data_IF_128208228763
#
_entry.id   IF_128208228763
#
_cell.length_a   1.000
_cell.length_b   1.000
_cell.length_c   1.000
_cell.angle_alpha   90.00
_cell.angle_beta   90.00
_cell.angle_gamma   90.00
#
_symmetry.space_group_name_H-M   'P 1'
#
loop_
_entity.id
_entity.type
_entity.pdbx_description
1 polymer ?
#
# COMPACT_ATOMS: atom_id res chain seq x y z
N UNK A 1 29.69 -22.09 29.12
CA UNK A 1 29.20 -21.45 28.02
C UNK A 1 28.11 -20.48 28.46
N UNK A 2 27.81 -19.27 27.88
CA UNK A 2 26.77 -18.32 28.57
C UNK A 2 25.89 -18.80 29.05
N UNK A 3 24.82 -18.93 29.45
CA UNK A 3 23.55 -18.82 28.83
C UNK A 3 22.77 -18.42 28.13
N UNK A 4 21.20 -18.79 27.27
CA UNK A 4 21.09 -18.29 25.89
C UNK A 4 19.95 -17.15 26.38
N UNK A 5 19.66 -17.05 27.87
CA UNK A 5 18.98 -15.64 28.24
C UNK A 5 20.18 -14.35 28.32
N UNK A 6 21.61 -14.56 28.68
CA UNK A 6 21.85 -13.34 29.19
C UNK A 6 22.57 -13.12 27.66
N UNK A 7 22.56 -14.06 26.36
CA UNK A 7 23.06 -13.80 25.49
C UNK A 7 22.07 -12.59 24.40
N UNK A 8 20.39 -13.40 25.09
CA UNK A 8 19.19 -12.63 24.40
C UNK A 8 19.27 -11.18 24.85
N UNK A 9 19.51 -11.54 25.60
CA UNK A 9 19.84 -9.77 26.23
C UNK A 9 21.18 -8.93 25.77
N UNK A 10 22.15 -10.07 25.60
CA UNK A 10 23.00 -8.84 25.28
C UNK A 10 23.48 -8.96 23.47
N UNK A 11 22.55 -9.70 23.11
CA UNK A 11 22.08 -9.32 21.34
C UNK A 11 21.36 -8.45 21.09
N UNK A 12 20.05 -8.55 21.74
CA UNK A 12 19.27 -6.92 21.54
C UNK A 12 19.34 -5.88 22.70
N UNK A 13 20.68 -5.22 23.09
CA UNK A 13 21.44 -4.45 23.69
C UNK A 13 20.32 -3.69 24.76
N UNK A 14 20.05 -5.01 25.41
CA UNK A 14 18.93 -4.68 26.65
C UNK A 14 17.91 -5.02 26.25
N UNK A 15 16.83 -4.98 27.14
CA UNK A 15 15.57 -5.55 27.02
C UNK A 15 15.36 -4.83 28.77
N UNK A 16 14.33 -3.18 28.61
CA UNK A 16 13.81 -2.48 29.12
C UNK A 16 12.13 -2.48 29.51
N UNK A 17 11.29 -3.63 28.64
CA UNK A 17 10.56 -3.93 28.71
C UNK A 17 9.95 -5.50 29.61
N UNK A 18 8.81 -5.31 29.80
CA UNK A 18 8.23 -6.97 30.89
C UNK A 18 7.46 -7.23 29.43
N UNK A 19 8.12 -9.04 29.09
CA UNK A 19 7.55 -9.43 27.98
C UNK A 19 6.38 -9.72 28.08
N UNK A 20 6.00 -10.56 29.64
CA UNK A 20 5.24 -11.09 30.25
C UNK A 20 3.96 -9.94 30.00
N UNK A 21 4.16 -9.07 30.57
CA UNK A 21 2.85 -8.24 30.34
C UNK A 21 2.53 -7.45 29.22
N UNK A 22 3.92 -7.06 28.16
CA UNK A 22 3.29 -7.38 26.95
C UNK A 22 2.40 -8.05 25.67
N UNK A 23 2.94 -9.71 26.77
CA UNK A 23 2.36 -10.32 25.72
C UNK A 23 1.09 -10.61 26.34
N UNK A 24 0.76 -10.02 27.74
CA UNK A 24 -0.84 -10.46 28.12
C UNK A 24 -1.69 -8.83 27.22
N UNK A 25 -0.69 -8.08 27.17
CA UNK A 25 -1.64 -6.88 26.77
C UNK A 25 -1.52 -7.05 25.20
N UNK A 26 -1.01 -7.42 24.43
CA UNK A 26 -1.56 -8.13 22.86
C UNK A 26 -2.52 -9.38 22.85
N UNK A 27 -2.48 -9.84 23.80
CA UNK A 27 -3.69 -10.55 23.68
C UNK A 27 -4.85 -9.69 23.81
N UNK A 28 -4.80 -9.05 24.96
CA UNK A 28 -5.93 -8.26 25.51
C UNK A 28 -6.67 -7.49 24.32
N UNK A 29 -5.52 -6.76 23.79
CA UNK A 29 -6.06 -5.78 22.49
C UNK A 29 -6.57 -6.92 21.50
N UNK A 30 -5.71 -7.98 21.02
CA UNK A 30 -6.20 -8.95 19.78
C UNK A 30 -7.92 -9.11 20.27
N UNK A 31 -8.07 -9.56 21.33
CA UNK A 31 -9.68 -9.94 21.47
C UNK A 31 -10.82 -8.64 21.88
N UNK A 32 -9.99 -7.44 22.30
CA UNK A 32 -10.80 -6.60 21.93
C UNK A 32 -11.26 -6.37 20.38
N UNK A 33 -10.91 -6.75 19.39
CA UNK A 33 -11.57 -6.73 18.18
C UNK A 33 -11.29 -8.23 17.21
N UNK A 34 -11.21 -9.23 18.16
CA UNK A 34 -11.68 -10.16 16.86
C UNK A 34 -13.70 -10.36 16.82
N UNK A 35 -14.00 -10.11 15.51
CA UNK A 35 -15.32 -10.20 15.20
C UNK A 35 -15.88 -11.50 14.39
N UNK A 36 -17.18 -11.79 14.99
CA UNK A 36 -17.35 -12.83 14.44
C UNK A 36 -17.63 -13.10 12.84
N UNK A 37 -18.26 -11.69 12.92
CA UNK A 37 -19.19 -11.22 11.30
C UNK A 37 -18.09 -11.29 9.99
N UNK A 38 -17.00 -11.58 10.09
CA UNK A 38 -15.46 -12.07 9.16
C UNK A 38 -15.66 -10.64 7.77
N UNK A 39 -16.25 -11.01 7.46
CA UNK A 39 -16.31 -10.42 5.92
C UNK A 39 -17.51 -9.39 5.52
N UNK A 40 -18.84 -10.15 6.64
CA UNK A 40 -19.75 -9.04 6.41
C UNK A 40 -19.90 -7.78 6.86
N UNK A 41 -18.88 -7.68 7.73
CA UNK A 41 -18.10 -6.26 8.00
C UNK A 41 -18.23 -5.36 7.06
N UNK A 42 -18.07 -5.74 5.67
CA UNK A 42 -17.64 -4.82 4.36
C UNK A 42 -18.64 -4.68 3.63
N UNK A 43 -19.35 -4.18 2.82
CA UNK A 43 -20.19 -3.88 1.67
C UNK A 43 -19.69 -3.93 0.41
N UNK A 44 -20.20 -4.75 -0.58
CA UNK A 44 -19.47 -4.96 -1.56
C UNK A 44 -20.47 -3.56 -2.85
N UNK A 45 -19.76 -2.85 -3.23
CA UNK A 45 -20.05 -1.64 -4.21
C UNK A 45 -20.61 -2.12 -5.28
N UNK A 46 -22.32 -2.41 -5.00
CA UNK A 46 -23.25 -3.13 -6.10
C UNK A 46 -24.36 -2.28 -5.68
N UNK A 47 -25.64 -2.39 -6.32
CA UNK A 47 -26.56 -1.42 -6.17
C UNK A 47 -26.75 0.41 -6.04
N UNK A 48 -27.51 0.50 -4.60
CA UNK A 48 -27.04 2.07 -4.60
C UNK A 48 -25.46 2.78 -3.97
N UNK A 49 -24.51 1.55 -3.92
CA UNK A 49 -22.87 1.85 -3.86
C UNK A 49 -22.57 1.87 -5.29
N UNK A 50 -23.24 1.29 -6.20
CA UNK A 50 -22.12 1.28 -7.84
C UNK A 50 -21.56 2.42 -8.03
N UNK A 51 -21.90 3.93 -7.65
CA UNK A 51 -21.54 5.01 -8.54
C UNK A 51 -19.41 4.83 -7.37
N UNK A 52 -19.57 4.44 -6.30
CA UNK A 52 -18.15 4.11 -5.79
C UNK A 52 -17.34 3.45 -6.87
N UNK A 53 -17.50 2.30 -7.55
CA UNK A 53 -16.69 1.85 -8.66
C UNK A 53 -16.50 2.70 -9.85
N UNK A 54 -17.34 3.72 -10.39
CA UNK A 54 -17.60 4.55 -11.00
C UNK A 54 -15.97 5.40 -11.53
N UNK A 55 -15.17 5.59 -12.71
CA UNK A 55 -14.16 6.25 -12.62
C UNK A 55 -14.39 7.76 -12.68
N UNK A 56 -13.78 8.18 -11.78
CA UNK A 56 -14.05 10.29 -11.26
C UNK A 56 -12.91 10.90 -11.83
N UNK A 57 -12.70 9.86 -13.08
CA UNK A 57 -10.91 11.16 -13.24
C UNK A 57 -10.82 11.48 -15.04
N UNK A 58 -11.56 10.40 -15.82
CA UNK A 58 -11.38 10.11 -17.15
C UNK A 58 -13.14 9.68 -17.81
N UNK A 59 -14.01 10.20 -18.75
CA UNK A 59 -14.63 10.15 -19.27
C UNK A 59 -14.60 9.17 -20.16
N UNK A 60 -16.07 8.04 -19.83
CA UNK A 60 -15.62 6.29 -20.51
C UNK A 60 -15.77 6.55 -22.20
N UNK A 61 -14.21 6.40 -22.57
CA UNK A 61 -14.29 6.23 -24.25
C UNK A 61 -15.52 5.66 -24.82
N UNK A 62 -16.78 6.08 -25.43
CA UNK A 62 -17.71 5.60 -26.29
C UNK A 62 -16.64 4.85 -27.86
N UNK A 63 -17.10 3.79 -28.45
CA UNK A 63 -16.25 2.69 -28.97
C UNK A 63 -17.32 1.76 -29.73
N UNK A 64 -17.19 1.51 -30.94
CA UNK A 64 -17.63 0.07 -31.45
C UNK A 64 -16.77 -0.49 -30.61
N UNK A 65 -17.81 -2.01 -30.54
CA UNK A 65 -17.57 -3.36 -30.15
C UNK A 65 -16.06 -3.81 -31.39
N UNK A 66 -15.42 -4.92 -30.44
CA UNK A 66 -14.41 -5.30 -30.86
C UNK A 66 -14.69 -6.77 -31.20
N UNK A 67 -14.75 -7.35 -32.15
CA UNK A 67 -14.55 -8.65 -32.77
C UNK A 67 -13.82 -9.64 -33.22
N UNK A 68 -12.49 -9.49 -33.41
CA UNK A 68 -10.83 -9.71 -33.77
C UNK A 68 -10.30 -10.63 -33.20
N UNK A 69 -8.94 -11.05 -33.36
CA UNK A 69 -8.21 -12.13 -32.79
C UNK A 69 -6.76 -11.26 -32.69
N UNK A 70 -6.46 -11.58 -31.20
CA UNK A 70 -4.80 -11.24 -31.22
C UNK A 70 -3.75 -12.17 -30.42
N UNK A 71 -2.67 -12.49 -30.59
CA UNK A 71 -1.79 -13.54 -29.89
C UNK A 71 -2.25 -13.64 -28.60
N UNK A 72 -1.71 -12.04 -28.16
CA UNK A 72 -1.72 -12.10 -26.58
C UNK A 72 -2.73 -10.85 -25.83
N UNK A 73 -4.51 -11.37 -24.74
CA UNK A 73 -4.64 -10.57 -24.63
C UNK A 73 -3.95 -10.33 -23.09
N UNK A 74 -3.91 -8.85 -22.78
CA UNK A 74 -3.18 -9.07 -20.71
C UNK A 74 -4.87 -7.90 -20.82
N UNK A 75 -5.41 -8.48 -19.52
CA UNK A 75 -6.18 -7.78 -18.25
C UNK A 75 -5.49 -7.36 -17.48
N UNK A 76 -5.61 -5.93 -17.46
CA UNK A 76 -4.92 -4.98 -16.58
C UNK A 76 -3.83 -4.22 -17.04
N UNK A 77 -3.97 -2.92 -16.97
CA UNK A 77 -3.02 -1.77 -17.59
C UNK A 77 -2.06 -1.55 -16.41
N UNK A 78 -1.79 -2.02 -15.08
CA UNK A 78 -0.77 -1.59 -13.95
C UNK A 78 0.29 -2.13 -14.32
N UNK A 79 1.14 -2.20 -13.52
CA UNK A 79 3.09 -2.95 -13.75
C UNK A 79 2.93 -4.03 -14.50
N UNK A 80 2.27 -5.07 -13.77
CA UNK A 80 2.01 -6.55 -13.94
C UNK A 80 1.66 -6.55 -15.77
N UNK A 81 1.07 -5.72 -16.06
CA UNK A 81 0.45 -5.50 -17.68
C UNK A 81 1.36 -4.33 -18.28
N UNK A 82 1.89 -3.53 -18.11
CA UNK A 82 2.40 -2.78 -18.38
C UNK A 82 4.00 -3.75 -18.62
N UNK A 83 4.71 -4.68 -17.85
CA UNK A 83 5.62 -4.99 -17.81
C UNK A 83 5.66 -6.26 -18.81
N UNK A 84 4.21 -7.13 -18.75
CA UNK A 84 4.28 -8.09 -19.67
C UNK A 84 4.11 -7.75 -20.65
N UNK A 85 3.31 -6.47 -21.42
CA UNK A 85 3.46 -6.21 -22.82
C UNK A 85 4.78 -5.73 -23.27
N UNK A 86 5.21 -4.80 -22.51
CA UNK A 86 6.87 -4.67 -22.44
C UNK A 86 7.48 -5.61 -23.33
N UNK A 87 8.01 -6.75 -22.07
CA UNK A 87 8.75 -7.88 -22.60
C UNK A 87 7.96 -8.70 -23.84
N UNK A 88 7.01 -8.86 -24.14
CA UNK A 88 6.71 -9.11 -25.41
C UNK A 88 6.89 -8.53 -26.33
N UNK A 89 6.46 -6.96 -26.29
CA UNK A 89 7.06 -6.13 -27.40
C UNK A 89 8.84 -6.90 -27.80
N UNK A 90 9.45 -6.81 -26.40
CA UNK A 90 11.04 -6.66 -26.79
C UNK A 90 11.23 -8.48 -27.15
N UNK A 91 10.44 -9.39 -27.16
CA UNK A 91 10.43 -10.61 -27.78
C UNK A 91 9.71 -11.08 -28.80
N UNK A 92 9.42 -9.66 -29.50
CA UNK A 92 9.01 -9.70 -31.12
C UNK A 92 7.72 -10.04 -31.07
N UNK A 93 6.51 -9.69 -30.17
CA UNK A 93 5.34 -10.07 -30.33
C UNK A 93 4.90 -8.77 -30.50
N UNK A 94 4.05 -8.29 -31.88
CA UNK A 94 3.26 -7.68 -31.84
C UNK A 94 1.87 -7.61 -32.02
N UNK A 95 1.17 -8.76 -32.01
CA UNK A 95 0.18 -8.73 -31.59
C UNK A 95 -0.35 -8.75 -30.07
N UNK A 96 -0.12 -7.63 -29.38
CA UNK A 96 -0.82 -7.75 -27.85
C UNK A 96 -1.37 -6.65 -27.83
N UNK A 97 -2.28 -6.66 -27.03
CA UNK A 97 -3.60 -5.91 -26.06
C UNK A 97 -3.81 -6.09 -24.64
N UNK A 98 -3.73 -4.71 -24.29
CA UNK A 98 -4.06 -4.43 -23.22
C UNK A 98 -5.66 -4.10 -22.75
N UNK A 99 -6.64 -4.77 -21.96
CA UNK A 99 -7.47 -4.54 -21.47
C UNK A 99 -7.62 -3.95 -20.20
N UNK A 100 -7.88 -2.40 -20.02
CA UNK A 100 -7.98 -1.71 -18.75
C UNK A 100 -9.06 -1.29 -18.73
N UNK A 101 -9.64 -1.29 -17.53
CA UNK A 101 -11.16 -0.85 -16.57
C UNK A 101 -11.00 0.81 -16.70
N UNK A 102 -9.63 1.40 -16.07
CA UNK A 102 -9.26 2.77 -16.15
C UNK A 102 -9.32 3.14 -17.31
N UNK A 103 -9.46 5.02 -17.29
CA UNK A 103 -9.54 5.28 -18.36
C UNK A 103 -7.96 5.44 -19.37
N UNK A 104 -7.06 4.88 -18.20
CA UNK A 104 -5.34 5.24 -18.75
C UNK A 104 -4.51 4.21 -18.12
N UNK A 105 -3.42 3.99 -18.46
CA UNK A 105 -2.58 3.13 -17.99
C UNK A 105 -2.30 3.00 -16.70
N UNK A 106 -1.42 2.90 -15.19
CA UNK A 106 -1.24 2.90 -14.32
C UNK A 106 -1.68 2.14 -12.77
N UNK A 107 -2.92 1.02 -13.66
CA UNK A 107 -3.72 0.34 -12.46
C UNK A 107 -3.75 0.88 -10.89
N UNK A 108 -3.00 0.58 -9.94
CA UNK A 108 -3.49 1.40 -8.47
C UNK A 108 -3.28 2.42 -8.30
N UNK A 109 -2.24 3.05 -9.30
CA UNK A 109 -1.57 4.51 -9.46
C UNK A 109 -2.46 5.29 -10.39
N UNK A 110 -3.35 4.81 -10.99
CA UNK A 110 -4.33 5.52 -11.26
C UNK A 110 -5.70 5.62 -10.67
N UNK A 111 -6.04 4.39 -9.93
CA UNK A 111 -7.04 4.91 -9.11
C UNK A 111 -7.17 5.28 -7.87
N UNK A 112 -5.47 5.31 -7.13
CA UNK A 112 -5.53 6.16 -5.94
C UNK A 112 -4.84 7.43 -5.93
N UNK A 113 -5.12 7.90 -6.25
CA UNK A 113 -4.98 9.51 -6.25
C UNK A 113 -4.65 10.67 -5.48
N UNK A 114 -5.50 9.87 -4.39
CA UNK A 114 -5.53 10.91 -3.10
C UNK A 114 -4.15 11.50 -2.76
N UNK A 115 -4.61 12.85 -1.89
CA UNK A 115 -3.82 13.98 -1.37
C UNK A 115 -2.40 12.96 -0.35
N UNK A 116 -0.72 13.30 -0.69
CA UNK A 116 -0.13 12.44 -0.30
C UNK A 116 0.43 11.41 -0.69
N UNK A 117 -0.64 10.35 -1.68
CA UNK A 117 -0.50 8.99 -2.20
C UNK A 117 1.05 9.32 -3.08
N UNK A 118 1.91 7.87 -2.31
CA UNK A 118 3.12 7.79 -2.27
C UNK A 118 3.76 6.20 -2.41
N UNK A 119 4.38 5.92 -2.95
CA UNK A 119 5.29 4.30 -2.69
C UNK A 119 5.66 4.32 -1.34
N UNK A 120 5.81 2.71 -0.16
CA UNK A 120 6.51 3.36 0.89
C UNK A 120 7.86 1.79 0.27
N UNK A 121 7.55 1.51 -0.50
CA UNK A 121 8.69 1.45 -1.09
C UNK A 121 10.02 1.71 -1.73
N UNK A 122 11.33 1.62 -1.48
CA UNK A 122 11.66 2.95 -2.29
C UNK A 122 12.12 3.10 -3.91
N UNK A 123 11.60 4.27 -4.73
CA UNK A 123 11.17 3.90 -6.18
C UNK A 123 12.24 3.07 -6.75
N UNK A 124 13.17 3.22 -6.60
CA UNK A 124 14.68 2.63 -7.28
C UNK A 124 14.69 1.15 -7.13
N UNK A 125 13.54 0.38 -5.98
CA UNK A 125 13.29 -0.80 -6.59
C UNK A 125 11.38 -0.89 -6.93
N UNK A 126 10.83 -0.20 -6.34
CA UNK A 126 9.38 -0.15 -6.82
C UNK A 126 9.10 -0.11 -8.14
N UNK A 127 9.40 0.89 -8.96
CA UNK A 127 9.22 1.44 -10.54
C UNK A 127 9.71 0.38 -11.36
N UNK A 128 9.20 0.02 -11.88
CA UNK A 128 9.55 -1.00 -12.70
C UNK A 128 10.53 -0.42 -13.97
N UNK A 129 11.84 -1.00 -14.83
CA UNK A 129 12.33 -0.41 -15.91
C UNK A 129 12.88 0.97 -16.37
N UNK A 130 13.13 0.96 -14.95
CA UNK A 130 14.13 2.49 -14.94
C UNK A 130 14.91 3.06 -15.92
N UNK A 131 15.84 1.57 -16.21
CA UNK A 131 16.97 1.31 -16.67
C UNK A 131 16.52 1.16 -18.74
N UNK A 132 15.74 0.41 -18.82
CA UNK A 132 15.08 0.46 -20.03
C UNK A 132 14.31 1.52 -20.84
N UNK A 133 14.12 2.80 -19.66
CA UNK A 133 13.72 3.85 -19.94
C UNK A 133 14.40 5.05 -19.75
N UNK A 134 15.70 4.82 -19.14
CA UNK A 134 16.61 5.59 -18.92
C UNK A 134 15.99 6.84 -18.22
N UNK A 135 15.66 6.47 -16.93
CA UNK A 135 14.91 7.85 -15.60
C UNK A 135 14.89 7.00 -14.30
N UNK A 136 15.86 8.30 -13.87
CA UNK A 136 15.78 7.62 -12.08
C UNK A 136 14.40 9.02 -11.36
N UNK A 137 14.10 8.16 -10.60
CA UNK A 137 12.58 9.06 -9.63
C UNK A 137 13.14 10.07 -8.99
N UNK A 138 12.68 11.16 -9.09
CA UNK A 138 12.83 12.45 -8.00
C UNK A 138 13.58 12.37 -6.97
N UNK A 139 12.21 11.15 -6.31
CA UNK A 139 12.57 10.90 -4.59
C UNK A 139 12.95 9.26 -4.25
N UNK A 140 13.02 9.02 -3.00
CA UNK A 140 13.50 7.80 -2.53
C UNK A 140 12.37 7.86 -2.54
N UNK A 141 11.37 8.11 -2.51
CA UNK A 141 9.83 7.46 -1.89
C UNK A 141 8.96 8.32 -3.51
N UNK A 142 8.34 7.86 -4.33
CA UNK A 142 7.56 8.82 -5.46
C UNK A 142 6.28 9.18 -5.01
N UNK A 143 6.33 10.36 -5.51
CA UNK A 143 4.39 10.20 -5.26
C UNK A 143 3.54 9.69 -6.46
N UNK A 144 2.56 9.46 -6.25
CA UNK A 144 1.35 8.80 -7.22
C UNK A 144 1.92 9.57 -8.31
N UNK A 145 1.88 11.06 -8.99
CA UNK A 145 1.30 11.76 -10.17
C UNK A 145 2.89 11.61 -10.72
N UNK A 146 4.21 10.70 -9.99
CA UNK A 146 5.23 10.75 -10.71
C UNK A 146 5.03 8.72 -11.29
N UNK A 147 4.96 7.98 -10.65
CA UNK A 147 4.60 6.73 -10.61
C UNK A 147 4.00 6.71 -11.46
N UNK A 148 2.32 7.63 -11.43
CA UNK A 148 1.44 7.41 -12.80
C UNK A 148 1.83 7.55 -14.24
N UNK A 149 2.79 8.67 -14.02
CA UNK A 149 3.46 9.16 -15.32
C UNK A 149 4.66 8.37 -16.06
N UNK A 150 5.13 7.63 -15.14
CA UNK A 150 5.76 6.70 -15.11
C UNK A 150 5.65 5.90 -15.93
N UNK A 151 4.42 4.77 -15.20
CA UNK A 151 3.72 4.01 -16.02
C UNK A 151 3.00 4.25 -17.35
N UNK A 152 2.77 5.36 -17.83
CA UNK A 152 2.37 6.25 -18.94
C UNK A 152 3.53 5.95 -20.05
N UNK A 153 4.77 6.51 -19.59
CA UNK A 153 6.05 6.70 -20.42
C UNK A 153 6.41 4.99 -20.41
N UNK A 154 6.38 3.77 -19.79
CA UNK A 154 6.35 2.36 -20.17
C UNK A 154 5.74 2.32 -21.16
N UNK A 155 3.96 2.55 -21.00
CA UNK A 155 2.90 1.75 -22.07
C UNK A 155 3.48 2.28 -23.20
N UNK A 156 3.86 4.73 -23.74
CA UNK A 156 4.34 4.54 -24.85
C UNK A 156 5.72 4.43 -24.92
N UNK A 157 6.62 4.19 -24.55
CA UNK A 157 7.81 3.40 -25.10
C UNK A 157 7.81 2.04 -25.72
N UNK A 158 6.70 1.41 -24.98
CA UNK A 158 6.97 -0.06 -25.55
C UNK A 158 5.13 -0.10 -26.77
N UNK A 159 4.88 1.33 -26.36
CA UNK A 159 3.68 1.58 -27.91
C UNK A 159 2.47 0.17 -27.42
N UNK A 160 1.98 0.72 -26.63
CA UNK A 160 0.97 -0.89 -25.52
C UNK A 160 -0.36 -0.12 -26.14
N UNK A 161 -0.42 1.37 -26.45
CA UNK A 161 -1.55 2.41 -26.43
C UNK A 161 -1.86 1.87 -27.49
N UNK A 162 -1.29 1.17 -28.63
CA UNK A 162 -1.52 1.34 -30.75
C UNK A 162 -3.11 0.06 -30.19
N UNK A 163 -3.48 -0.52 -29.31
CA UNK A 163 -4.31 -2.14 -29.38
C UNK A 163 -4.54 -2.10 -27.74
N UNK A 164 -4.61 -1.01 -27.10
CA UNK A 164 -5.41 -1.10 -25.73
C UNK A 164 -6.66 -0.77 -25.92
N UNK A 165 -7.69 -1.43 -25.24
CA UNK A 165 -8.85 -1.04 -25.00
C UNK A 165 -8.68 -0.51 -23.14
N UNK A 166 -9.13 0.65 -23.70
CA UNK A 166 -8.88 1.84 -22.01
C UNK A 166 -10.51 1.63 -21.93
N UNK A 167 -10.98 2.07 -20.47
CA UNK A 167 -12.28 2.51 -20.20
C UNK A 167 -13.03 1.08 -20.33
N UNK A 168 -12.55 -0.10 -20.22
CA UNK A 168 -12.98 -1.84 -20.76
C UNK A 168 -12.93 -2.51 -19.74
N UNK A 169 -13.89 -2.83 -18.73
CA UNK A 169 -14.66 -3.96 -18.21
C UNK A 169 -14.33 -5.53 -18.29
N UNK A 170 -13.63 -6.23 -18.43
CA UNK A 170 -13.37 -7.70 -19.21
C UNK A 170 -14.82 -8.66 -18.25
N UNK A 171 -15.36 -8.63 -18.72
CA UNK A 171 -16.78 -9.08 -18.22
C UNK A 171 -16.79 -10.99 -17.92
N UNK A 172 -16.17 -11.88 -18.93
CA UNK A 172 -15.93 -12.82 -18.91
C UNK A 172 -14.31 -13.36 -19.95
N UNK A 173 -13.87 -14.29 -19.36
CA UNK A 173 -12.81 -15.23 -20.16
C UNK A 173 -12.96 -16.74 -20.12
N UNK A 174 -13.33 -17.37 -21.41
CA UNK A 174 -13.54 -18.86 -21.54
C UNK A 174 -12.49 -19.58 -22.55
N UNK A 175 -12.73 -20.53 -22.62
CA UNK A 175 -11.58 -21.34 -23.41
C UNK A 175 -12.22 -21.58 -24.29
N UNK A 176 -12.01 -22.15 -25.42
CA UNK A 176 -12.66 -22.58 -26.39
C UNK A 176 -11.96 -24.11 -26.98
N UNK A 177 -12.57 -25.00 -26.49
CA UNK A 177 -11.45 -26.45 -26.63
C UNK A 177 -11.94 -26.84 -28.67
N UNK A 178 -12.76 -26.22 -29.27
CA UNK A 178 -12.73 -26.40 -30.30
C UNK A 178 -11.81 -25.67 -31.69
N UNK A 179 -11.42 -24.33 -31.03
CA UNK A 179 -10.77 -23.48 -31.76
C UNK A 179 -9.54 -23.25 -30.98
N UNK A 180 -8.97 -24.17 -29.89
CA UNK A 180 -7.56 -23.69 -29.12
C UNK A 180 -7.75 -22.24 -29.07
N UNK A 181 -8.23 -21.51 -28.46
CA UNK A 181 -8.08 -20.19 -28.02
C UNK A 181 -9.13 -19.51 -27.06
N UNK A 182 -8.99 -18.72 -26.41
CA UNK A 182 -9.52 -17.92 -25.34
C UNK A 182 -10.16 -17.13 -26.12
N UNK A 183 -11.85 -17.11 -25.64
CA UNK A 183 -12.93 -15.77 -25.89
C UNK A 183 -12.87 -14.81 -24.80
N UNK A 184 -12.93 -13.49 -24.99
CA UNK A 184 -13.15 -12.51 -24.02
C UNK A 184 -13.93 -12.21 -24.45
N UNK A 185 -14.74 -11.49 -23.46
CA UNK A 185 -16.50 -10.39 -23.41
C UNK A 185 -15.77 -9.68 -22.13
N UNK A 186 -16.51 -8.24 -23.10
CA UNK A 186 -15.80 -7.02 -21.74
C UNK A 186 -17.52 -6.16 -21.68
N UNK A 187 -17.73 -5.48 -21.07
CA UNK A 187 -18.84 -4.45 -20.92
C UNK A 187 -19.69 -3.50 -21.74
N UNK A 188 -18.57 -3.20 -22.90
CA UNK A 188 -18.40 -2.77 -23.83
C UNK A 188 -19.01 -3.07 -25.23
N UNK A 189 -19.16 -4.80 -24.98
CA UNK A 189 -19.98 -5.59 -25.97
C UNK A 189 -18.82 -6.14 -26.69
N UNK A 190 -17.38 -5.81 -26.57
CA UNK A 190 -16.45 -6.39 -27.64
C UNK A 190 -16.80 -8.02 -26.82
N UNK A 191 -16.23 -9.02 -27.83
CA UNK A 191 -15.91 -10.24 -28.15
C UNK A 191 -15.23 -10.92 -28.96
N UNK A 192 -13.95 -11.09 -28.76
CA UNK A 192 -12.68 -11.04 -29.44
C UNK A 192 -11.77 -12.54 -29.05
N UNK A 193 -10.86 -12.81 -29.59
CA UNK A 193 -10.22 -14.12 -29.22
C UNK A 193 -8.58 -13.89 -29.12
N UNK A 194 -8.08 -14.43 -28.32
CA UNK A 194 -6.33 -14.78 -28.06
C UNK A 194 -5.92 -15.65 -27.84
N UNK A 195 -4.91 -16.15 -28.60
CA UNK A 195 -4.31 -17.25 -28.44
C UNK A 195 -3.63 -17.77 -26.96
N UNK A 196 -3.22 -16.64 -25.87
CA UNK A 196 -2.76 -16.84 -24.96
C UNK A 196 -3.34 -14.92 -24.06
N UNK A 197 -3.60 -15.37 -23.07
CA UNK A 197 -4.06 -14.75 -21.61
C UNK A 197 -3.28 -14.28 -20.27
N UNK A 198 -2.82 -13.40 -20.24
CA UNK A 198 -1.99 -12.64 -18.98
C UNK A 198 -2.89 -12.06 -17.80
N UNK A 199 -3.42 -12.70 -17.14
CA UNK A 199 -4.14 -12.24 -15.84
C UNK A 199 -3.36 -10.75 -15.13
N UNK A 200 -3.58 -9.69 -15.29
CA UNK A 200 -3.17 -9.10 -14.61
C UNK A 200 -3.65 -7.68 -13.86
N UNK A 201 -4.88 -8.46 -13.45
CA UNK A 201 -6.17 -7.46 -13.23
C UNK A 201 -5.65 -6.93 -11.70
N UNK A 202 -4.38 -7.14 -10.80
CA UNK A 202 -4.08 -7.05 -9.84
C UNK A 202 -5.19 -6.96 -8.48
N UNK A 203 -4.97 -6.85 -7.52
CA UNK A 203 -5.79 -6.71 -5.84
C UNK A 203 -6.57 -6.19 -5.57
N UNK A 204 -5.94 -4.32 -5.96
CA UNK A 204 -6.76 -3.27 -5.66
C UNK A 204 -7.94 -2.17 -6.40
N UNK A 205 -8.90 -3.08 -7.75
CA UNK A 205 -9.28 -2.36 -8.52
C UNK A 205 -11.21 -2.76 -7.84
N UNK A 206 -11.19 -2.72 -6.79
CA UNK A 206 -12.47 -2.64 -6.21
C UNK A 206 -12.42 -2.51 -4.61
N UNK A 207 -13.41 -0.93 -4.57
CA UNK A 207 -13.44 -0.40 -2.97
C UNK A 207 -14.49 -1.34 -2.18
N UNK A 208 -14.19 -1.35 -0.98
CA UNK A 208 -15.12 -1.56 -0.18
C UNK A 208 -15.48 -0.80 0.85
N UNK A 209 -16.81 -0.91 1.05
CA UNK A 209 -17.41 0.07 2.07
C UNK A 209 -17.38 -0.90 3.56
N UNK A 210 -17.64 -0.28 4.39
CA UNK A 210 -17.77 -0.55 6.18
C UNK A 210 -19.03 -0.83 6.53
N UNK A 211 -19.69 -2.20 6.45
CA UNK A 211 -20.93 -2.25 6.73
C UNK A 211 -21.69 -1.82 8.03
N UNK A 212 -21.68 -0.45 7.98
CA UNK A 212 -22.46 0.75 9.44
C UNK A 212 -23.43 0.52 8.95
N UNK A 213 -24.41 0.28 10.03
CA UNK A 213 -25.81 1.09 10.07
C UNK A 213 -26.13 2.08 9.23
N UNK A 214 -27.15 2.48 8.96
CA UNK A 214 -27.23 4.00 8.33
C UNK A 214 -26.54 4.65 7.46
N UNK A 215 -24.91 3.76 6.81
CA UNK A 215 -24.44 4.28 6.23
C UNK A 215 -25.18 5.33 4.53
N UNK A 216 -26.50 4.64 4.63
CA UNK A 216 -27.81 5.30 3.40
C UNK A 216 -28.45 7.15 3.73
N UNK A 217 -28.22 6.50 5.64
CA UNK A 217 -28.83 7.78 5.98
C UNK A 217 -28.13 9.48 6.19
N UNK A 218 -27.14 8.62 5.66
CA UNK A 218 -26.37 10.20 5.68
C UNK A 218 -26.45 11.21 4.52
N UNK A 219 -26.48 12.69 4.84
CA UNK A 219 -26.97 13.52 4.08
C UNK A 219 -25.80 14.25 3.79
N UNK A 220 -24.52 14.20 4.19
CA UNK A 220 -23.65 14.95 3.47
C UNK A 220 -22.38 14.19 2.50
N UNK A 221 -21.92 14.94 2.03
CA UNK A 221 -20.93 14.12 0.93
C UNK A 221 -19.78 13.49 1.22
N UNK A 222 -19.99 12.39 0.78
CA UNK A 222 -19.09 11.10 0.63
C UNK A 222 -18.33 10.21 -0.43
N UNK A 223 -17.16 9.93 -0.09
CA UNK A 223 -16.14 9.20 -1.60
C UNK A 223 -15.14 8.28 -0.85
N UNK A 224 -14.83 7.43 -1.75
CA UNK A 224 -14.02 6.33 -1.34
C UNK A 224 -12.62 7.00 -1.56
N UNK A 225 -11.54 6.81 -0.92
CA UNK A 225 -10.32 7.37 -0.91
C UNK A 225 -9.73 6.58 -2.02
N UNK A 226 -9.77 5.55 -3.11
CA UNK A 226 -9.54 5.32 -3.80
C UNK A 226 -10.36 5.78 -5.24
N UNK A 227 -11.49 6.55 -4.72
CA UNK A 227 -12.28 7.72 -6.00
C UNK A 227 -12.29 9.10 -5.28
N UNK A 228 -10.96 9.59 -5.23
CA UNK A 228 -10.61 11.05 -4.63
C UNK A 228 -11.61 11.86 -5.62
N UNK A 229 -12.05 13.08 -5.07
CA UNK A 229 -13.40 13.71 -5.43
C UNK A 229 -12.59 15.20 -5.28
N UNK A 230 -11.49 15.65 -6.43
CA UNK A 230 -11.46 16.63 -6.31
C UNK A 230 -11.97 17.84 -6.86
N UNK A 231 -12.99 17.16 -7.04
CA UNK A 231 -14.08 18.72 -7.71
C UNK A 231 -15.07 19.46 -6.48
N UNK A 232 -15.05 18.43 -5.51
CA UNK A 232 -15.66 18.52 -3.83
C UNK A 232 -14.53 19.19 -3.60
N UNK A 233 -13.45 18.71 -3.08
CA UNK A 233 -12.22 18.72 -2.35
C UNK A 233 -11.25 19.84 -2.43
N UNK A 234 -11.35 20.31 -4.00
CA UNK A 234 -10.03 21.17 -4.23
C UNK A 234 -8.83 20.53 -4.31
N UNK A 235 -7.76 21.30 -4.78
CA UNK A 235 -6.37 20.45 -4.52
C UNK A 235 -5.85 19.29 -5.26
N UNK A 236 -4.63 18.70 -4.94
CA UNK A 236 -4.25 18.00 -5.71
C UNK A 236 -3.27 16.70 -4.86
N UNK A 237 -2.89 15.95 -4.86
CA UNK A 237 -1.85 15.00 -4.67
C UNK A 237 -1.05 15.84 -3.88
N UNK A 238 -0.57 16.79 -3.91
CA UNK A 238 0.67 17.40 -3.07
C UNK A 238 -0.61 18.37 -1.97
N UNK A 239 -1.93 18.48 -1.80
CA UNK A 239 -2.64 18.79 -1.11
C UNK A 239 -3.59 20.07 -1.24
N UNK A 240 -3.62 21.06 -0.80
CA UNK A 240 -4.49 22.06 -0.95
C UNK A 240 -5.76 22.60 -1.00
N UNK A 241 -6.12 21.45 -0.34
CA UNK A 241 -7.45 21.04 -0.33
C UNK A 241 -8.85 22.12 -0.04
N UNK A 242 -8.26 23.27 -0.86
CA UNK A 242 -9.29 24.48 -0.52
C UNK A 242 -10.68 24.35 -0.13
N UNK A 243 -11.82 23.63 -1.27
CA UNK A 243 -13.37 22.93 -0.63
C UNK A 243 -13.34 22.62 0.85
N UNK A 244 -12.51 22.26 1.45
CA UNK A 244 -12.69 21.67 3.15
C UNK A 244 -12.67 22.74 4.51
N UNK A 245 -12.09 24.18 3.67
CA UNK A 245 -11.67 25.12 4.52
C UNK A 245 -12.99 25.34 5.52
N UNK A 246 -14.14 24.87 4.99
CA UNK A 246 -15.18 24.86 5.78
C UNK A 246 -15.83 24.21 6.40
N UNK A 247 -15.94 22.94 5.98
CA UNK A 247 -16.22 21.77 6.32
C UNK A 247 -15.87 20.96 7.45
N UNK A 248 -16.43 20.31 8.19
CA UNK A 248 -16.09 19.11 8.91
C UNK A 248 -15.78 17.97 8.00
N UNK A 249 -14.71 17.27 8.83
CA UNK A 249 -14.47 16.02 7.83
C UNK A 249 -14.17 15.02 8.36
N UNK A 250 -14.96 13.50 8.22
CA UNK A 250 -14.39 12.60 8.63
C UNK A 250 -13.61 11.16 7.80
N UNK A 251 -12.40 10.54 8.62
CA UNK A 251 -12.00 9.72 8.00
C UNK A 251 -12.12 8.14 8.63
N UNK A 252 -12.58 7.09 8.12
CA UNK A 252 -12.66 5.95 8.81
C UNK A 252 -11.46 4.90 8.11
N UNK A 253 -10.87 4.56 8.83
CA UNK A 253 -9.83 4.16 9.38
C UNK A 253 -8.54 4.66 9.32
N UNK A 254 -7.60 4.06 9.97
CA UNK A 254 -5.78 4.12 10.24
C UNK A 254 -4.82 3.22 9.48
N UNK A 255 -5.60 2.85 8.09
CA UNK A 255 -4.31 1.82 7.12
C UNK A 255 -3.61 2.69 6.34
N UNK A 256 -2.91 2.31 5.42
CA UNK A 256 -1.88 3.12 4.57
C UNK A 256 -2.53 4.19 4.27
N UNK A 257 -3.57 4.34 3.08
CA UNK A 257 -3.84 5.32 2.56
C UNK A 257 -4.52 6.37 3.56
N UNK A 258 -5.01 6.45 4.47
CA UNK A 258 -5.58 7.10 5.99
C UNK A 258 -4.16 8.10 6.37
N UNK A 259 -3.26 7.34 6.79
CA UNK A 259 -1.82 7.80 7.37
C UNK A 259 -1.24 8.52 6.25
N UNK A 260 -1.46 8.57 5.09
CA UNK A 260 -0.86 9.51 3.51
C UNK A 260 -1.84 10.61 3.64
N UNK A 261 -2.94 10.50 3.85
CA UNK A 261 -3.77 11.63 3.58
C UNK A 261 -4.23 12.19 4.49
N UNK A 262 -4.29 12.03 5.94
CA UNK A 262 -4.83 12.91 7.15
C UNK A 262 -3.82 13.94 7.41
N UNK A 263 -2.67 14.22 7.28
CA UNK A 263 -1.85 15.94 7.53
C UNK A 263 -2.42 16.69 6.20
N UNK A 264 -3.08 15.94 5.18
CA UNK A 264 -3.38 17.03 4.18
C UNK A 264 -4.87 17.21 4.29
N UNK A 265 -5.57 16.44 4.95
CA UNK A 265 -6.87 17.23 5.62
C UNK A 265 -6.72 17.62 6.92
N UNK A 266 -5.52 17.47 7.61
CA UNK A 266 -5.54 17.97 8.89
C UNK A 266 -5.12 19.83 8.40
N UNK A 267 -4.52 19.85 7.52
CA UNK A 267 -4.08 20.98 7.00
C UNK A 267 -5.12 22.26 6.61
N UNK A 268 -6.61 20.99 5.82
CA UNK A 268 -7.09 22.02 4.88
C UNK A 268 -8.61 21.82 5.55
N UNK A 269 -8.53 20.84 6.45
CA UNK A 269 -9.97 20.79 6.82
C UNK A 269 -10.33 22.12 7.85
N UNK A 270 -11.54 22.58 8.20
CA UNK A 270 -12.08 23.25 9.43
C UNK A 270 -12.00 22.46 10.56
N UNK A 271 -12.33 21.07 10.52
CA UNK A 271 -12.35 20.06 11.46
C UNK A 271 -12.13 18.62 10.67
N UNK A 272 -10.66 17.64 11.47
CA UNK A 272 -10.92 16.45 10.84
C UNK A 272 -10.84 15.84 12.34
N UNK A 273 -12.09 14.69 11.83
CA UNK A 273 -12.18 13.58 12.63
C UNK A 273 -11.65 12.82 12.17
N UNK A 274 -10.74 11.91 12.47
CA UNK A 274 -10.20 10.48 12.47
C UNK A 274 -10.83 9.17 13.01
N UNK A 275 -11.57 7.98 12.70
CA UNK A 275 -12.07 7.04 13.56
C UNK A 275 -11.13 5.69 13.33
N UNK A 276 -10.63 5.47 14.18
CA UNK A 276 -10.03 4.56 14.47
C UNK A 276 -10.44 3.29 15.52
N UNK A 277 -10.04 2.07 14.53
CA UNK A 277 -11.11 0.86 15.41
C UNK A 277 -9.34 0.25 15.77
N UNK A 278 -7.91 0.37 15.22
CA UNK A 278 -7.27 -0.23 15.38
C UNK A 278 -5.73 0.81 15.05
N UNK A 279 -4.88 1.33 15.90
CA UNK A 279 -3.69 2.17 15.52
C UNK A 279 -2.87 1.15 14.43
N UNK A 280 -2.13 1.79 13.45
CA UNK A 280 -1.53 1.51 12.70
C UNK A 280 -0.39 1.59 13.57
N UNK A 281 1.15 1.02 13.15
CA UNK A 281 2.36 0.89 13.47
C UNK A 281 3.23 2.33 12.48
N UNK A 282 3.30 2.95 12.99
CA UNK A 282 3.89 4.19 12.45
C UNK A 282 5.34 4.67 12.43
N UNK A 283 6.31 4.23 11.62
CA UNK A 283 7.33 4.05 11.86
C UNK A 283 8.13 5.80 10.77
N UNK A 284 9.28 5.62 10.97
CA UNK A 284 9.92 7.38 10.04
C UNK A 284 10.16 6.70 8.72
N UNK A 285 9.78 7.08 7.78
CA UNK A 285 9.51 7.45 5.92
C UNK A 285 11.33 7.64 5.69
N UNK A 286 11.48 9.10 6.17
CA UNK A 286 12.75 10.21 5.84
C UNK A 286 12.60 10.11 4.54
N UNK A 287 11.45 10.51 3.46
CA UNK A 287 11.69 11.07 2.26
C UNK A 287 12.97 11.91 1.57
N UNK A 288 13.34 11.86 0.65
CA UNK A 288 13.98 13.22 0.56
C UNK A 288 14.26 12.90 -1.11
N UNK A 289 14.78 14.01 -1.63
CA UNK A 289 15.21 13.91 -3.23
C UNK A 289 16.34 12.78 -3.55
N UNK A 290 16.39 12.53 -4.66
CA UNK A 290 17.42 11.66 -5.17
C UNK A 290 18.92 12.63 -5.06
N UNK A 291 19.39 11.93 -4.53
CA UNK A 291 21.17 12.99 -4.62
C UNK A 291 21.53 12.83 -6.14
N UNK A 292 22.27 13.79 -6.55
CA UNK A 292 23.12 13.52 -7.91
C UNK A 292 24.29 12.67 -7.28
N UNK A 293 24.74 12.55 -6.55
CA UNK A 293 25.68 11.72 -6.21
C UNK A 293 25.38 10.57 -6.62
N UNK A 294 24.26 10.06 -6.61
CA UNK A 294 23.50 8.83 -6.85
C UNK A 294 23.66 8.62 -8.01
N UNK A 295 22.83 9.36 -8.50
CA UNK A 295 22.67 9.33 -10.36
C UNK A 295 23.98 9.16 -10.99
N UNK A 296 24.86 10.06 -10.62
CA UNK A 296 26.33 9.58 -11.39
C UNK A 296 27.04 8.49 -11.03
N UNK A 297 26.82 7.80 -9.59
CA UNK A 297 27.15 6.56 -9.50
C UNK A 297 26.38 5.13 -10.09
N UNK A 298 25.45 5.16 -11.04
CA UNK A 298 25.04 4.57 -11.58
C UNK A 298 25.33 3.54 -12.58
N UNK A 299 25.36 2.55 -12.83
CA UNK A 299 26.57 1.51 -13.14
C UNK A 299 25.12 0.82 -14.71
N UNK A 300 25.12 0.05 -15.57
CA UNK A 300 24.45 -1.00 -16.14
C UNK A 300 23.60 -2.21 -15.33
N UNK A 301 22.54 -2.49 -14.79
CA UNK A 301 21.94 -3.36 -14.14
C UNK A 301 22.31 -2.94 -12.73
N UNK A 302 22.42 -1.80 -12.14
CA UNK A 302 22.23 -1.43 -11.17
C UNK A 302 20.98 -1.34 -10.14
N UNK A 303 19.25 -1.09 -11.32
CA UNK A 303 18.50 -1.74 -10.82
C UNK A 303 18.14 -2.73 -10.27
N UNK A 304 18.39 -3.59 -11.35
CA UNK A 304 18.14 -5.24 -10.93
C UNK A 304 19.09 -5.73 -9.84
N UNK A 305 20.00 -5.31 -9.43
CA UNK A 305 21.22 -5.55 -8.42
C UNK A 305 20.45 -5.31 -7.25
N UNK A 306 19.83 -4.04 -7.34
CA UNK A 306 19.24 -3.26 -5.88
C UNK A 306 17.79 -3.93 -5.53
N UNK A 307 16.78 -4.68 -6.66
CA UNK A 307 16.04 -5.16 -6.43
C UNK A 307 16.03 -6.64 -5.97
N UNK A 308 17.12 -6.82 -6.69
CA UNK A 308 17.70 -8.81 -6.27
C UNK A 308 17.95 -8.44 -4.74
N UNK A 309 18.91 -7.55 -4.30
CA UNK A 309 19.25 -7.04 -2.90
C UNK A 309 18.17 -6.89 -1.81
N UNK A 310 17.62 -6.22 -2.36
CA UNK A 310 16.13 -5.79 -1.54
C UNK A 310 15.38 -7.32 -1.43
N UNK A 311 14.93 -7.99 -2.39
CA UNK A 311 14.15 -9.01 -2.44
C UNK A 311 15.03 -10.28 -1.62
N UNK A 312 16.02 -10.30 -1.47
CA UNK A 312 17.06 -11.06 -0.75
C UNK A 312 16.91 -10.95 0.39
N UNK A 313 17.05 -9.56 1.72
CA UNK A 313 16.51 -9.01 2.98
C UNK A 313 15.67 -9.24 2.95
N UNK A 314 14.05 -8.99 2.63
CA UNK A 314 13.13 -8.66 2.83
C UNK A 314 12.42 -10.36 3.08
N UNK A 315 12.94 -11.70 2.06
CA UNK A 315 12.74 -12.90 2.36
C UNK A 315 13.70 -13.48 3.68
N UNK A 316 14.95 -13.17 3.97
CA UNK A 316 16.04 -13.19 5.58
C UNK A 316 16.90 -13.63 4.70
N UNK A 317 17.67 -13.96 3.26
CA UNK A 317 18.63 -14.37 3.02
C UNK A 317 19.60 -13.43 3.39
N UNK A 318 21.08 -14.26 3.86
CA UNK A 318 22.17 -12.98 4.20
C UNK A 318 22.31 -12.05 2.99
N UNK A 319 23.14 -11.02 3.05
CA UNK A 319 23.87 -9.92 2.65
C UNK A 319 24.77 -8.89 2.72
N UNK A 320 26.02 -9.15 2.66
CA UNK A 320 26.95 -8.19 3.18
C UNK A 320 26.51 -6.64 3.30
N UNK A 321 25.42 -6.32 2.42
CA UNK A 321 25.30 -4.57 2.48
C UNK A 321 23.89 -4.92 1.97
N UNK A 322 23.26 -3.35 2.60
CA UNK A 322 21.70 -3.28 2.41
C UNK A 322 21.80 -2.23 1.64
N UNK A 323 21.68 -2.33 0.13
CA UNK A 323 21.08 -1.03 -0.68
C UNK A 323 20.19 -0.03 -0.29
N UNK A 324 19.55 -0.82 0.00
CA UNK A 324 17.94 0.02 0.42
C UNK A 324 18.24 0.67 1.42
N UNK A 325 18.67 0.17 2.90
CA UNK A 325 18.69 0.94 4.15
C UNK A 325 17.49 1.36 4.66
N UNK A 326 16.40 1.01 4.70
CA UNK A 326 15.07 1.90 4.90
C UNK A 326 14.02 1.03 6.12
N UNK A 327 13.02 1.16 6.57
CA UNK A 327 12.36 0.94 7.33
C UNK A 327 11.77 -0.32 7.26
N UNK A 328 11.52 -1.32 6.00
CA UNK A 328 11.46 -2.35 5.59
C UNK A 328 12.78 -3.20 5.74
N UNK A 329 14.23 -3.18 5.49
CA UNK A 329 14.87 -3.75 5.59
C UNK A 329 15.15 -3.67 7.11
N UNK A 330 14.77 -2.57 7.61
CA UNK A 330 15.15 -2.89 9.34
C UNK A 330 14.30 -3.74 9.55
N UNK A 331 13.10 -3.99 9.50
CA UNK A 331 12.12 -4.97 10.35
C UNK A 331 12.66 -6.17 9.78
N UNK A 332 12.73 -6.43 8.74
CA UNK A 332 13.47 -7.81 8.23
C UNK A 332 14.73 -8.24 8.90
N UNK A 333 15.66 -7.45 9.21
CA UNK A 333 17.17 -7.30 9.56
C UNK A 333 16.48 -7.84 10.96
N UNK A 334 15.47 -6.91 11.86
CA UNK A 334 15.60 -7.44 13.19
C UNK A 334 14.86 -9.12 13.10
N UNK A 335 13.86 -9.07 12.28
CA UNK A 335 13.22 -10.53 12.84
C UNK A 335 13.22 -11.69 11.93
N UNK A 336 15.03 -11.32 11.10
CA UNK A 336 15.48 -13.07 10.14
C UNK A 336 16.38 -13.46 10.39
N UNK A 337 17.15 -12.77 10.91
CA UNK A 337 18.79 -13.07 10.80
C UNK A 337 19.82 -13.04 11.49
N UNK A 338 20.27 -11.91 11.57
CA UNK A 338 21.08 -11.07 11.89
C UNK A 338 21.21 -11.43 14.04
N UNK A 339 20.31 -11.14 14.59
CA UNK A 339 20.48 -11.42 15.92
C UNK A 339 20.18 -12.78 16.25
N UNK A 340 19.77 -13.95 15.13
CA UNK A 340 20.13 -15.25 15.50
C UNK A 340 21.65 -15.80 15.17
N UNK A 341 22.26 -15.14 14.22
CA UNK A 341 23.64 -15.59 13.74
C UNK A 341 24.59 -15.20 15.09
N UNK A 342 24.19 -13.46 15.20
CA UNK A 342 24.90 -12.91 16.35
C UNK A 342 25.03 -13.87 17.76
N UNK A 343 23.81 -14.07 18.18
CA UNK A 343 23.46 -15.00 19.36
C UNK A 343 24.04 -16.32 18.97
N UNK A 344 23.57 -17.13 18.00
CA UNK A 344 24.81 -18.42 17.63
C UNK A 344 26.39 -18.32 17.96
N UNK A 345 26.91 -16.93 17.62
CA UNK A 345 28.40 -16.97 17.29
C UNK A 345 28.29 -17.08 18.79
N UNK A 346 28.13 -15.81 19.54
CA UNK A 346 27.98 -15.86 21.13
C UNK A 346 27.95 -17.04 21.69
N UNK A 347 26.87 -17.82 21.48
CA UNK A 347 26.75 -19.30 21.81
C UNK A 347 28.08 -20.41 21.67
N UNK A 348 28.64 -19.90 20.70
CA UNK A 348 29.59 -21.11 20.15
C UNK A 348 28.97 -22.22 19.17
N UNK A 349 27.55 -22.12 19.46
CA UNK A 349 26.59 -23.40 18.79
C UNK A 349 25.50 -22.64 17.94
N UNK A 350 24.48 -23.93 17.43
CA UNK A 350 23.35 -23.34 16.64
C UNK A 350 22.43 -22.79 17.71
N UNK A 351 21.37 -21.82 17.68
CA UNK A 351 20.01 -21.67 18.65
C UNK A 351 19.02 -23.10 18.26
N UNK A 352 18.31 -23.21 19.57
CA UNK A 352 17.40 -24.22 19.08
C UNK A 352 15.99 -23.72 18.42
N UNK A 353 15.16 -24.51 17.76
CA UNK A 353 13.93 -23.91 17.50
C UNK A 353 13.20 -22.97 18.52
N UNK A 354 13.33 -23.28 19.91
CA UNK A 354 12.81 -22.69 21.18
C UNK A 354 12.99 -21.16 21.13
N UNK A 355 14.58 -20.98 20.93
CA UNK A 355 15.90 -19.96 21.61
C UNK A 355 15.50 -19.04 20.30
N UNK A 356 15.14 -19.96 19.44
CA UNK A 356 15.00 -18.95 17.66
C UNK A 356 14.01 -18.24 17.79
N UNK A 357 12.76 -18.93 18.58
CA UNK A 357 11.49 -18.47 18.31
C UNK A 357 11.43 -17.08 19.53
N UNK A 358 12.26 -17.03 20.59
CA UNK A 358 12.26 -16.44 22.17
C UNK A 358 13.13 -15.05 21.30
N UNK A 359 14.12 -15.10 20.35
CA UNK A 359 14.92 -14.03 20.45
C UNK A 359 13.78 -13.73 19.27
N UNK A 360 13.02 -14.11 18.09
CA UNK A 360 12.59 -12.93 17.21
C UNK A 360 11.09 -12.56 17.97
N UNK A 361 10.69 -12.70 18.90
CA UNK A 361 9.16 -12.78 20.13
C UNK A 361 10.40 -11.34 20.98
N UNK A 362 11.30 -11.51 20.93
CA UNK A 362 11.97 -10.52 21.88
C UNK A 362 12.39 -9.19 21.15
N UNK A 363 12.69 -9.73 19.84
CA UNK A 363 13.54 -8.49 18.73
C UNK A 363 11.94 -8.28 18.27
N UNK A 364 10.49 -8.56 17.94
CA UNK A 364 9.73 -8.13 17.34
C UNK A 364 9.19 -7.40 18.56
N UNK A 365 8.91 -7.34 19.71
CA UNK A 365 8.25 -7.16 21.37
C UNK A 365 9.05 -5.15 20.91
N UNK A 366 10.86 -5.46 20.80
CA UNK A 366 11.75 -4.49 20.94
C UNK A 366 11.34 -3.19 20.08
N UNK A 367 11.23 -3.83 18.88
CA UNK A 367 10.49 -3.24 17.82
C UNK A 367 9.43 -2.12 18.16
N UNK A 368 8.54 -2.64 18.50
CA UNK A 368 7.60 -2.17 18.45
C UNK A 368 7.19 -1.32 19.71
N UNK A 369 8.10 -1.76 20.90
CA UNK A 369 8.21 -0.79 21.98
C UNK A 369 9.02 0.91 21.15
N UNK A 370 10.06 0.62 20.23
CA UNK A 370 10.31 1.86 19.44
C UNK A 370 9.59 2.42 18.88
N UNK A 371 8.72 1.56 17.76
CA UNK A 371 7.57 2.72 17.74
C UNK A 371 6.18 3.25 18.40
N UNK A 372 5.98 2.52 19.18
CA UNK A 372 5.15 2.73 20.39
C UNK A 372 5.73 3.97 20.99
N UNK A 373 7.22 4.23 21.86
CA UNK A 373 7.83 5.55 21.98
C UNK A 373 7.89 6.66 21.24
N UNK A 374 8.36 6.28 20.12
CA UNK A 374 7.97 7.52 18.97
C UNK A 374 6.23 8.25 19.04
N UNK A 375 5.45 7.60 19.20
CA UNK A 375 4.17 7.70 19.26
C UNK A 375 4.30 9.01 20.59
N UNK A 376 4.72 8.31 21.39
CA UNK A 376 4.86 9.30 22.96
C UNK A 376 5.62 10.55 22.88
N UNK A 377 6.55 10.60 21.70
CA UNK A 377 7.66 11.54 21.51
C UNK A 377 7.16 12.46 21.04
N UNK A 378 6.06 12.61 19.77
CA UNK A 378 5.84 13.35 19.24
C UNK A 378 4.69 14.15 19.39
N UNK A 379 3.11 13.44 19.78
CA UNK A 379 2.19 13.37 20.37
C UNK A 379 1.95 14.50 21.48
N UNK A 380 1.67 15.54 21.71
CA UNK A 380 1.66 16.12 22.80
C UNK A 380 0.62 15.45 24.22
N UNK A 381 -0.95 15.40 23.35
CA UNK A 381 -1.51 14.39 24.50
C UNK A 381 -1.53 13.49 24.69
N UNK A 382 -1.30 12.97 26.06
CA UNK A 382 -0.59 11.90 26.25
C UNK A 382 -1.64 10.94 25.98
N UNK A 383 -3.07 11.05 25.89
CA UNK A 383 -4.46 10.06 25.67
C UNK A 383 -4.30 9.99 24.66
N UNK A 384 -4.15 11.19 23.73
CA UNK A 384 -3.92 10.56 22.09
C UNK A 384 -2.66 10.01 21.85
N UNK A 385 -1.48 10.09 22.29
CA UNK A 385 -0.20 9.49 22.24
C UNK A 385 -0.84 7.97 22.46
N UNK A 386 -1.47 7.48 23.92
CA UNK A 386 -1.36 6.10 24.50
C UNK A 386 -2.83 5.29 23.32
N UNK A 387 -3.37 6.10 22.53
CA UNK A 387 -4.66 5.53 21.84
C UNK A 387 -4.11 5.40 20.51
N UNK A 388 -2.67 5.84 20.00
CA UNK A 388 -2.25 5.88 18.54
C UNK A 388 -1.05 4.59 18.87
N UNK A 389 -0.59 4.09 20.13
CA UNK A 389 0.34 2.67 19.94
C UNK A 389 -0.30 1.69 19.71
N UNK A 390 0.26 1.26 18.47
CA UNK A 390 0.07 -0.55 18.21
C UNK A 390 0.04 -1.68 19.39
N UNK A 391 -0.37 -2.66 19.89
CA UNK A 391 -0.37 -3.59 20.84
C UNK A 391 -0.70 -5.16 19.95
N UNK A 392 0.54 -5.43 18.52
CA UNK A 392 0.47 -6.45 18.34
C UNK A 392 1.55 -6.52 17.83
N UNK A 393 2.22 -7.68 17.14
CA UNK A 393 2.88 -8.12 16.32
C UNK A 393 3.37 -7.27 14.75
N UNK A 394 4.36 -7.25 14.25
CA UNK A 394 4.44 -6.97 12.87
C UNK A 394 4.05 -7.63 12.15
N UNK A 395 3.41 -7.17 10.89
CA UNK A 395 2.74 -7.78 10.20
C UNK A 395 1.54 -8.27 10.48
N UNK A 396 1.09 -8.26 11.66
CA UNK A 396 -0.42 -8.76 11.98
C UNK A 396 -1.62 -7.71 11.33
N UNK A 397 -0.86 -6.28 11.16
CA UNK A 397 -1.42 -5.23 10.16
C UNK A 397 -0.09 -4.27 9.21
N UNK A 398 -0.53 -4.90 8.36
CA UNK A 398 0.93 -3.85 7.41
C UNK A 398 1.28 -2.73 8.21
N UNK A 399 2.91 -2.67 8.16
CA UNK A 399 3.62 -1.73 8.68
C UNK A 399 2.84 -0.42 7.87
N UNK A 400 3.49 0.80 8.54
CA UNK A 400 3.16 2.33 7.78
C UNK A 400 4.53 2.89 8.07
N UNK A 401 4.98 3.91 7.45
CA UNK A 401 5.70 4.86 7.44
C UNK A 401 5.61 6.41 6.60
N UNK A 402 5.72 7.48 7.80
CA UNK A 402 5.19 8.56 7.65
C UNK A 402 5.85 9.13 8.92
N UNK A 403 6.00 10.46 8.11
CA UNK A 403 7.01 11.19 9.47
C UNK A 403 5.96 12.25 9.56
N UNK A 404 4.38 12.59 8.77
CA UNK A 404 3.64 13.71 9.01
C UNK A 404 2.62 13.50 9.89
N UNK A 405 2.05 12.25 9.60
CA UNK A 405 1.34 11.64 10.46
C UNK A 405 0.61 11.39 11.81
N UNK A 406 1.95 11.06 12.86
CA UNK A 406 1.81 11.44 13.78
C UNK A 406 1.73 12.93 14.91
N UNK A 407 2.55 13.72 14.16
CA UNK A 407 2.51 15.10 14.34
C UNK A 407 1.35 15.99 14.09
N UNK A 408 0.31 15.62 13.22
CA UNK A 408 -0.84 16.09 12.96
C UNK A 408 -1.99 15.90 13.59
N UNK A 409 -1.84 15.26 14.81
CA UNK A 409 -2.52 14.90 15.98
C UNK A 409 -2.66 16.27 17.09
N UNK A 410 -1.41 17.42 17.24
CA UNK A 410 -1.07 17.80 17.66
C UNK A 410 -2.06 19.44 17.21
N UNK A 411 -2.55 19.32 15.71
CA UNK A 411 -3.31 19.95 15.40
C UNK A 411 -4.31 20.27 15.80
N UNK A 412 -5.21 21.94 16.53
CA UNK A 412 -6.00 22.38 16.89
C UNK A 412 -7.46 21.49 16.78
N UNK A 413 -7.13 21.34 15.27
CA UNK A 413 -8.51 20.59 14.34
C UNK A 413 -8.45 19.09 14.25
N UNK A 414 -7.71 19.06 14.47
CA UNK A 414 -7.85 16.99 14.68
C UNK A 414 -8.14 16.40 15.87
N UNK A 415 -9.16 15.40 15.25
CA UNK A 415 -9.70 15.01 16.62
C UNK A 415 -9.21 13.01 16.25
N UNK A 416 -8.59 12.67 16.68
CA UNK A 416 -8.66 11.45 17.04
C UNK A 416 -9.45 10.63 17.49
N UNK A 417 -10.85 9.34 16.85
CA UNK A 417 -11.96 9.07 17.20
C UNK A 417 -11.67 7.88 17.77
N UNK A 418 -10.76 7.53 18.86
CA UNK A 418 -11.00 6.32 19.37
C UNK A 418 -12.26 5.37 19.52
N UNK A 419 -12.36 3.91 19.03
CA UNK A 419 -13.61 3.38 19.02
C UNK A 419 -13.02 2.27 19.92
N UNK A 420 -11.98 1.95 20.85
CA UNK A 420 -12.04 1.05 21.47
C UNK A 420 -12.06 -0.82 20.87
N UNK A 421 -11.66 -0.63 19.52
CA UNK A 421 -11.94 -1.89 18.94
C UNK A 421 -12.95 -2.12 18.14
N UNK A 422 -14.48 -1.39 18.71
CA UNK A 422 -15.49 -1.68 18.07
C UNK A 422 -16.08 -1.25 16.94
N UNK A 423 -15.45 -0.32 16.62
CA UNK A 423 -15.71 0.48 15.61
C UNK A 423 -17.18 1.33 15.63
N UNK A 424 -17.12 2.30 14.09
CA UNK A 424 -18.62 3.03 14.36
C UNK A 424 -19.92 1.73 14.28
N UNK A 425 -20.95 2.89 15.36
CA UNK A 425 -21.64 1.80 15.47
C UNK A 425 -23.05 2.35 14.13
N UNK A 426 -23.05 3.55 13.80
CA UNK A 426 -24.01 3.91 13.00
C UNK A 426 -23.36 5.29 12.59
N UNK A 427 -24.17 5.85 11.15
CA UNK A 427 -24.55 7.06 10.22
C UNK A 427 -25.54 7.26 10.97
N UNK A 428 -25.99 8.63 11.12
CA UNK A 428 -27.04 9.76 11.00
C UNK A 428 -27.00 10.75 10.07
N UNK A 429 -28.40 11.35 10.00
CA UNK A 429 -28.27 12.49 8.66
C UNK A 429 -27.23 12.93 8.48
N UNK A 430 -26.74 13.34 9.55
CA UNK A 430 -25.32 14.67 9.99
C UNK A 430 -24.19 14.46 10.34
N UNK A 431 -24.13 12.66 10.29
CA UNK A 431 -22.47 12.26 10.60
C UNK A 431 -22.57 10.86 11.64
#
# INVERSE_FOLDING_TARGET
MPEFSDVLVETLGGIDFDPDALKEKYLFERDKRIRTDANEQYIEVTGDFSSYVDDPYEQALEREPVFDHVDVAIVGGGFAGLLMGGRLRENGFDDVRVIEKGGDFGGTWYWNRYPGAMCDVESYCYLPMLEELDYVPKHKYSFAPEIMEHSKNIARHYNLYENALLSTGVTAVTWDDTQDHWVIETDKGDRFTARAIAMANGPLNRPKLPAIQGINDYKGHTFHTSRWDYDYTGGSNAGDLDGLKDKRVGIIGTGATAVQCVPHLGASAKELFVFQRTPSSIDVRNNRETPQEFIDSLEPGWQYRRMENFNKLVTGAHQDEDLVNDGWTDIFRNLTGIAAKTAATKLGRRLTPAERAELMEMSDYRKMEAVRARAQEIVDDPEVAESLKPYYRQFCKRPCFHDEYLPTFNLPNVHLVDTDGKGIDQFTEKG
#
